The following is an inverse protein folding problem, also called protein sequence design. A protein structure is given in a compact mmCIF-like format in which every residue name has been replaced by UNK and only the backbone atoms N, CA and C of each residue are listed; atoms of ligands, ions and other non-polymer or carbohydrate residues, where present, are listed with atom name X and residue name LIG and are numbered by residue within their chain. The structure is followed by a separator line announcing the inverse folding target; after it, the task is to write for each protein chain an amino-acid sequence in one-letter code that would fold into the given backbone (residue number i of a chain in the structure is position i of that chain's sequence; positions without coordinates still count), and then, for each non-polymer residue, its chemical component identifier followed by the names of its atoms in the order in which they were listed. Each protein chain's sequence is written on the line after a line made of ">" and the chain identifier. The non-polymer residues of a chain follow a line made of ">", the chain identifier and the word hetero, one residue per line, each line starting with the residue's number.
data_IF_214554635514
#
_entry.id   IF_214554635514
#
_cell.length_a   1.000
_cell.length_b   1.000
_cell.length_c   1.000
_cell.angle_alpha   90.00
_cell.angle_beta   90.00
_cell.angle_gamma   90.00
#
_symmetry.space_group_name_H-M   'P 1'
#
loop_
_entity.id
_entity.type
_entity.pdbx_description
1 polymer ?
#
# COMPACT_ATOMS: atom_id res chain seq x y z
N UNK A 1 -42.99 -4.02 -23.44
CA UNK A 1 -42.52 -4.48 -22.02
C UNK A 1 -41.15 -3.16 -21.94
N UNK A 2 -40.81 -1.96 -21.25
CA UNK A 2 -40.01 -1.55 -21.15
C UNK A 2 -39.33 -2.05 -20.21
N UNK A 3 -37.77 -2.52 -20.45
CA UNK A 3 -36.97 -2.85 -19.38
C UNK A 3 -36.87 -1.78 -18.03
N UNK A 4 -37.39 -1.98 -17.12
CA UNK A 4 -37.08 -1.31 -16.00
C UNK A 4 -35.60 -1.12 -16.07
N UNK A 5 -34.63 0.05 -15.83
CA UNK A 5 -33.09 0.38 -15.33
C UNK A 5 -33.12 0.55 -13.95
N UNK A 6 -33.10 -0.37 -13.37
CA UNK A 6 -32.66 -0.70 -11.91
C UNK A 6 -31.18 0.41 -11.66
N UNK A 7 -31.41 1.73 -10.66
CA UNK A 7 -30.39 2.80 -11.07
C UNK A 7 -28.98 2.23 -10.24
N UNK A 8 -28.11 2.38 -11.05
CA UNK A 8 -26.82 1.53 -10.52
C UNK A 8 -26.64 2.05 -8.97
N UNK A 9 -26.36 1.10 -7.76
CA UNK A 9 -26.16 1.49 -6.86
C UNK A 9 -25.01 2.38 -6.41
N UNK A 10 -25.59 3.15 -5.45
CA UNK A 10 -24.34 4.62 -5.51
C UNK A 10 -23.20 4.10 -4.80
N UNK A 11 -22.67 4.51 -5.44
CA UNK A 11 -20.90 4.40 -5.45
C UNK A 11 -20.92 4.45 -3.53
N UNK A 12 -20.90 3.74 -2.45
CA UNK A 12 -20.67 4.18 -0.69
C UNK A 12 -19.01 5.28 -1.06
N UNK A 13 -19.27 5.89 -0.25
CA UNK A 13 -17.83 7.26 -0.04
C UNK A 13 -17.60 7.10 1.34
N UNK A 14 -16.52 7.05 1.59
CA UNK A 14 -15.90 7.70 3.28
C UNK A 14 -16.96 9.43 3.56
N UNK A 15 -16.95 9.39 4.66
CA UNK A 15 -17.34 10.66 4.86
C UNK A 15 -16.30 11.29 6.04
N UNK A 16 -15.70 12.32 5.47
CA UNK A 16 -15.41 13.24 6.27
C UNK A 16 -15.54 13.83 7.56
N UNK A 17 -15.04 13.50 8.78
CA UNK A 17 -15.83 13.74 10.20
C UNK A 17 -14.80 14.82 10.58
N UNK A 18 -13.38 15.00 10.11
CA UNK A 18 -12.96 16.35 10.86
C UNK A 18 -11.50 16.52 9.50
N UNK A 19 -11.25 17.63 10.15
CA UNK A 19 -9.90 18.25 9.30
C UNK A 19 -9.59 18.95 10.07
N UNK A 20 -7.68 19.20 10.58
CA UNK A 20 -6.89 19.97 11.34
C UNK A 20 -6.23 20.61 10.34
N UNK A 21 -6.06 21.72 10.44
CA UNK A 21 -5.35 22.78 9.07
C UNK A 21 -4.35 23.55 10.22
N UNK A 22 -4.03 22.97 11.53
CA UNK A 22 -3.23 24.22 11.87
C UNK A 22 -1.63 24.09 12.11
N UNK A 23 -1.40 22.84 11.32
CA UNK A 23 0.08 22.62 10.89
C UNK A 23 0.68 23.81 10.33
N UNK A 24 2.00 24.69 10.54
CA UNK A 24 3.06 25.08 9.55
C UNK A 24 3.92 24.38 8.71
N UNK A 25 4.12 23.21 8.75
CA UNK A 25 4.95 22.52 7.68
C UNK A 25 4.04 20.76 7.91
N UNK A 26 4.86 19.94 6.99
CA UNK A 26 4.11 18.42 6.67
C UNK A 26 3.55 18.12 8.09
N UNK A 27 3.20 17.38 7.73
CA UNK A 27 2.63 16.26 9.27
C UNK A 27 3.45 14.82 9.05
N UNK A 28 4.23 14.45 9.19
CA UNK A 28 4.91 13.50 8.62
C UNK A 28 4.30 12.14 8.90
N UNK A 29 4.02 11.85 10.76
CA UNK A 29 3.17 10.94 10.89
C UNK A 29 1.69 11.40 11.92
N UNK A 30 1.06 10.60 12.35
CA UNK A 30 -0.16 11.14 13.26
C UNK A 30 -0.71 9.64 13.79
N UNK A 31 -0.86 9.67 14.74
CA UNK A 31 -1.83 8.71 15.48
C UNK A 31 -3.42 9.01 16.05
N UNK A 32 -4.48 8.09 15.86
CA UNK A 32 -5.41 8.74 16.83
C UNK A 32 -5.50 7.56 17.91
N UNK A 33 -5.37 8.50 19.56
CA UNK A 33 -5.45 7.40 20.47
C UNK A 33 -6.43 6.85 21.15
N UNK A 34 -6.39 5.24 21.16
CA UNK A 34 -7.55 4.26 21.35
C UNK A 34 -8.56 4.66 22.65
N UNK A 35 -9.44 5.07 22.21
CA UNK A 35 -10.73 4.98 23.59
C UNK A 35 -10.27 6.60 24.38
N UNK A 36 -9.58 7.48 23.56
CA UNK A 36 -9.63 8.50 24.00
C UNK A 36 -10.20 10.04 22.54
N UNK A 37 -10.77 11.04 22.78
CA UNK A 37 -11.18 11.75 21.82
C UNK A 37 -9.88 12.57 21.53
N UNK A 38 -8.38 12.14 20.77
CA UNK A 38 -7.63 12.72 20.43
C UNK A 38 -6.86 12.31 19.46
N UNK A 39 -5.86 13.28 18.84
CA UNK A 39 -4.47 12.55 17.61
C UNK A 39 -3.53 13.80 18.10
N UNK A 40 -2.67 12.47 18.00
CA UNK A 40 -0.80 13.26 18.18
C UNK A 40 -0.51 12.81 17.07
N UNK A 41 0.31 13.82 16.74
CA UNK A 41 0.72 14.05 15.22
C UNK A 41 2.11 14.47 15.31
N UNK A 42 2.65 13.81 14.60
CA UNK A 42 4.27 14.87 14.66
C UNK A 42 4.69 15.43 12.99
N UNK A 43 4.86 16.83 12.96
CA UNK A 43 5.77 17.35 12.16
C UNK A 43 7.19 18.19 12.37
N UNK A 44 7.75 17.99 11.04
CA UNK A 44 9.24 18.13 10.80
C UNK A 44 9.35 19.72 10.87
N UNK A 45 10.26 20.67 11.77
CA UNK A 45 10.53 22.12 11.43
C UNK A 45 11.39 21.84 10.45
N UNK A 46 11.71 22.70 9.36
CA UNK A 46 12.76 22.87 7.82
C UNK A 46 13.56 23.72 8.86
N UNK A 47 13.50 24.38 10.04
CA UNK A 47 14.64 25.41 10.35
C UNK A 47 15.39 24.41 11.37
N UNK A 48 15.00 23.65 12.45
CA UNK A 48 15.85 23.46 13.21
C UNK A 48 16.08 21.69 13.16
N UNK A 49 15.27 21.22 12.47
CA UNK A 49 15.79 19.44 12.21
C UNK A 49 14.91 19.42 13.46
N UNK A 50 14.07 19.72 13.86
CA UNK A 50 13.23 19.11 15.30
C UNK A 50 11.64 18.76 14.92
N UNK A 51 11.31 17.40 15.96
CA UNK A 51 10.34 16.97 15.71
C UNK A 51 9.51 17.12 16.87
N UNK A 52 8.37 18.04 16.27
CA UNK A 52 7.34 18.46 17.38
C UNK A 52 6.07 17.64 17.28
N UNK A 53 5.45 17.10 18.75
CA UNK A 53 4.58 16.14 19.11
C UNK A 53 3.50 17.34 19.54
N UNK A 54 2.36 16.98 18.91
CA UNK A 54 1.37 18.48 19.16
C UNK A 54 0.02 17.03 19.28
N UNK A 55 -0.85 17.44 20.40
CA UNK A 55 -1.70 16.66 20.65
C UNK A 55 -2.82 17.48 20.52
N UNK A 56 -3.96 16.95 19.62
CA UNK A 56 -5.46 17.26 19.23
C UNK A 56 -6.44 16.83 20.06
N UNK A 57 -7.14 17.37 20.69
CA UNK A 57 -8.54 17.09 21.18
C UNK A 57 -9.95 16.69 19.93
N UNK A 58 -10.39 15.54 19.64
CA UNK A 58 -11.32 15.55 18.06
C UNK A 58 -12.76 16.58 18.55
N UNK A 59 -13.30 16.38 19.84
CA UNK A 59 -14.12 17.26 20.16
C UNK A 59 -14.57 18.65 20.34
N UNK A 60 -12.87 19.12 20.06
CA UNK A 60 -12.66 20.96 19.80
C UNK A 60 -12.43 21.29 18.26
N UNK A 61 -12.48 19.64 17.64
CA UNK A 61 -12.23 20.04 15.81
C UNK A 61 -13.94 20.30 15.38
N UNK A 62 -14.61 19.79 16.11
CA UNK A 62 -15.71 20.21 15.52
C UNK A 62 -16.77 21.63 15.89
N UNK A 63 -16.04 22.32 16.64
CA UNK A 63 -16.39 23.35 16.81
C UNK A 63 -15.68 24.34 16.40
N UNK A 64 -15.59 25.54 15.64
CA UNK A 64 -14.37 26.40 15.12
C UNK A 64 -13.84 27.38 15.86
N UNK A 65 -13.28 26.81 17.03
CA UNK A 65 -12.45 27.83 17.41
C UNK A 65 -11.14 26.78 17.90
N UNK A 66 -9.57 27.25 17.28
CA UNK A 66 -8.54 26.76 17.29
C UNK A 66 -8.11 27.19 18.30
N UNK A 67 -8.56 26.61 20.27
CA UNK A 67 -7.54 26.41 21.05
C UNK A 67 -6.92 25.39 21.11
N UNK A 68 -5.62 26.04 20.84
CA UNK A 68 -4.13 25.08 20.49
C UNK A 68 -3.69 24.47 21.81
N UNK A 69 -3.90 23.26 22.47
CA UNK A 69 -3.35 22.72 23.91
C UNK A 69 -1.87 22.46 23.18
N UNK A 70 -0.95 22.97 22.87
CA UNK A 70 0.65 23.34 23.20
C UNK A 70 0.79 22.73 24.61
N UNK A 71 0.75 21.03 24.78
CA UNK A 71 1.05 20.85 26.23
C UNK A 71 2.76 21.01 25.72
N UNK A 72 3.06 21.85 26.20
CA UNK A 72 4.34 22.30 26.93
C UNK A 72 5.05 21.19 27.96
N UNK A 73 4.15 20.13 28.38
CA UNK A 73 4.79 19.62 29.58
C UNK A 73 5.54 18.46 28.60
N UNK A 74 4.97 17.67 27.68
CA UNK A 74 5.77 16.88 26.75
C UNK A 74 7.07 17.14 25.82
N UNK A 75 7.37 18.56 25.79
CA UNK A 75 8.64 19.13 25.12
C UNK A 75 9.78 19.39 26.75
N UNK A 76 9.05 19.14 27.88
CA UNK A 76 9.55 19.07 29.24
C UNK A 76 10.27 17.55 29.54
N UNK A 77 9.79 16.93 28.70
CA UNK A 77 10.22 15.50 29.16
C UNK A 77 11.31 14.93 28.85
N UNK A 78 12.25 14.99 29.90
CA UNK A 78 13.92 14.58 29.53
C UNK A 78 13.77 12.88 28.94
N UNK A 79 14.37 12.36 27.67
CA UNK A 79 14.73 11.30 27.75
C UNK A 79 15.31 10.41 29.00
N UNK A 80 14.58 9.07 28.83
CA UNK A 80 15.55 8.37 30.07
C UNK A 80 16.29 7.32 29.85
N UNK A 81 16.28 7.50 28.47
CA UNK A 81 17.24 6.04 27.38
C UNK A 81 17.52 7.11 26.31
N UNK A 82 18.96 7.23 26.08
CA UNK A 82 19.23 7.80 24.55
C UNK A 82 20.40 6.92 24.44
N UNK A 83 20.34 5.97 23.07
CA UNK A 83 21.35 5.67 22.54
C UNK A 83 21.15 5.75 20.83
N UNK A 84 22.47 5.25 20.17
CA UNK A 84 22.77 5.86 18.35
C UNK A 84 22.27 4.27 18.25
N UNK A 85 21.22 4.04 17.28
CA UNK A 85 21.05 2.96 16.51
C UNK A 85 21.31 2.72 15.56
N UNK A 86 21.44 3.63 14.82
CA UNK A 86 22.07 3.94 13.13
C UNK A 86 22.88 5.39 13.26
N UNK A 87 24.24 4.61 11.93
CA UNK A 87 25.07 6.01 11.46
C UNK A 87 24.24 7.04 10.55
N UNK A 88 23.07 6.79 10.62
CA UNK A 88 22.05 7.70 9.45
C UNK A 88 20.99 7.92 9.81
N UNK A 89 19.68 8.77 8.61
CA UNK A 89 18.65 8.78 9.39
C UNK A 89 17.73 7.74 9.88
N UNK A 90 17.05 7.59 10.91
CA UNK A 90 16.38 6.15 10.70
C UNK A 90 14.76 6.59 10.03
N UNK A 91 14.25 5.59 9.69
CA UNK A 91 13.23 5.49 8.90
C UNK A 91 12.37 5.67 9.38
N UNK A 92 12.29 4.13 9.93
CA UNK A 92 10.97 3.26 10.71
C UNK A 92 11.75 2.81 12.02
N UNK A 93 10.22 3.12 13.49
CA UNK A 93 10.65 2.25 14.29
C UNK A 93 9.30 1.76 14.67
N UNK A 94 9.52 0.55 15.32
CA UNK A 94 8.44 -0.10 15.91
C UNK A 94 8.63 -0.58 17.32
N UNK A 95 8.28 -0.43 18.19
CA UNK A 95 8.22 -1.09 19.53
C UNK A 95 7.25 -2.30 19.49
N UNK A 96 7.98 -3.70 19.77
CA UNK A 96 7.42 -4.88 20.13
C UNK A 96 7.39 -5.18 21.37
N UNK A 97 5.79 -4.76 22.26
CA UNK A 97 5.50 -4.49 23.84
C UNK A 97 5.94 -5.69 24.37
N UNK A 98 5.60 -7.05 23.70
CA UNK A 98 5.52 -8.62 24.66
C UNK A 98 7.04 -9.42 24.45
N UNK A 99 8.10 -8.47 23.88
CA UNK A 99 9.36 -8.62 23.58
C UNK A 99 10.34 -7.79 24.50
N UNK A 100 9.30 -6.54 24.59
CA UNK A 100 10.41 -5.06 25.17
C UNK A 100 11.45 -4.75 24.11
N UNK A 101 11.45 -4.98 22.63
CA UNK A 101 12.26 -4.90 21.65
C UNK A 101 12.04 -3.39 21.21
N UNK A 102 12.74 -2.56 20.67
CA UNK A 102 12.75 -1.58 19.99
C UNK A 102 13.20 -2.00 18.34
N UNK A 103 12.75 -2.53 17.32
CA UNK A 103 13.14 -2.62 15.89
C UNK A 103 13.44 -1.08 15.31
N UNK A 104 14.15 -0.98 14.46
CA UNK A 104 14.74 0.33 13.56
C UNK A 104 15.35 0.12 12.26
N UNK A 105 15.22 0.28 11.84
CA UNK A 105 15.91 0.64 10.33
C UNK A 105 16.34 2.35 9.79
N UNK A 106 17.36 2.24 8.91
CA UNK A 106 17.94 3.58 8.63
C UNK A 106 18.44 3.52 7.02
N UNK A 107 18.98 4.63 6.95
CA UNK A 107 19.51 4.76 5.57
C UNK A 107 20.95 4.38 5.12
N UNK A 108 21.59 4.05 6.11
CA UNK A 108 22.56 3.06 6.47
C UNK A 108 22.73 1.84 5.98
N UNK A 109 21.15 0.86 5.88
CA UNK A 109 20.90 -0.06 5.29
C UNK A 109 21.01 -1.37 6.27
N UNK A 110 20.87 -0.77 7.15
CA UNK A 110 20.69 -1.68 8.59
C UNK A 110 19.07 -1.71 8.95
N UNK A 111 18.72 -2.98 9.47
CA UNK A 111 17.57 -3.16 10.30
C UNK A 111 18.34 -3.65 11.60
N UNK A 112 18.01 -2.96 12.88
CA UNK A 112 18.95 -3.36 14.43
C UNK A 112 17.39 -3.50 15.21
N UNK A 113 17.71 -4.28 15.92
CA UNK A 113 16.78 -4.56 17.18
C UNK A 113 17.69 -4.00 18.36
N UNK A 114 17.03 -4.04 19.68
CA UNK A 114 17.33 -3.11 20.80
C UNK A 114 16.39 -3.80 21.94
N UNK A 115 17.20 -3.74 23.09
CA UNK A 115 16.54 -3.79 24.62
C UNK A 115 16.05 -2.66 24.65
N UNK A 116 14.13 -2.64 24.88
CA UNK A 116 13.73 -1.02 24.90
C UNK A 116 14.27 -0.87 26.40
N UNK A 117 14.54 -1.59 27.61
CA UNK A 117 15.17 -1.18 28.66
C UNK A 117 16.33 -0.54 28.94
N UNK A 118 17.25 -1.18 28.33
CA UNK A 118 18.65 -1.64 28.14
C UNK A 118 19.82 -0.43 27.62
N UNK A 119 18.58 -0.65 26.42
CA UNK A 119 19.32 0.33 24.95
C UNK A 119 20.26 -0.50 24.41
N UNK A 120 20.84 -1.58 24.96
CA UNK A 120 21.51 -2.62 24.36
C UNK A 120 21.44 -3.26 22.76
N UNK A 121 21.99 -2.93 22.15
CA UNK A 121 21.78 -3.72 20.95
C UNK A 121 21.59 -5.04 20.87
N UNK A 122 20.89 -5.52 20.46
CA UNK A 122 20.39 -7.86 20.57
C UNK A 122 20.63 -8.04 19.14
N UNK A 123 20.71 -7.03 18.01
CA UNK A 123 21.18 -7.89 16.99
C UNK A 123 21.31 -7.04 15.62
N UNK A 124 21.78 -7.34 14.55
CA UNK A 124 21.65 -6.25 13.29
C UNK A 124 21.85 -7.35 11.98
N UNK A 125 20.77 -6.87 11.08
CA UNK A 125 21.29 -6.94 10.03
C UNK A 125 20.97 -6.13 8.08
N UNK A 126 21.93 -6.32 7.64
CA UNK A 126 22.61 -5.32 6.21
C UNK A 126 21.58 -5.60 4.98
N UNK A 127 20.73 -4.98 4.82
CA UNK A 127 19.98 -5.25 3.93
C UNK A 127 20.66 -5.02 2.57
N UNK A 128 20.10 -4.83 1.38
CA UNK A 128 21.66 -4.39 -0.01
C UNK A 128 20.90 -2.88 -1.25
N UNK A 129 19.78 -2.55 -0.50
CA UNK A 129 19.63 -1.18 -0.03
C UNK A 129 18.50 -0.79 1.36
N UNK A 130 18.78 1.10 1.44
CA UNK A 130 17.76 1.79 2.29
C UNK A 130 16.64 1.11 2.52
N UNK A 131 16.57 0.70 3.78
CA UNK A 131 15.22 0.08 4.14
C UNK A 131 14.42 1.07 4.59
N UNK A 132 12.93 0.85 4.10
CA UNK A 132 11.98 2.18 4.06
C UNK A 132 10.82 1.47 4.80
N UNK A 133 10.61 0.30 4.56
CA UNK A 133 9.28 -0.55 5.01
C UNK A 133 10.01 -1.72 6.22
N UNK A 134 8.93 -1.84 7.57
CA UNK A 134 8.85 -2.50 8.17
C UNK A 134 7.76 -3.16 8.46
N UNK A 135 7.83 -4.44 9.19
CA UNK A 135 6.25 -5.04 9.94
C UNK A 135 7.55 -6.36 11.07
N UNK A 136 6.13 -6.82 11.55
CA UNK A 136 6.71 -7.55 12.48
C UNK A 136 5.67 -8.55 13.14
N UNK A 137 5.70 -9.92 13.07
CA UNK A 137 4.69 -10.72 13.40
C UNK A 137 5.36 -11.13 14.94
N UNK A 138 4.69 -11.21 15.89
CA UNK A 138 5.26 -11.24 17.45
C UNK A 138 5.08 -12.82 17.48
N UNK A 139 3.77 -13.57 16.80
CA UNK A 139 3.90 -14.89 17.18
C UNK A 139 4.61 -16.00 16.24
N UNK A 140 5.63 -15.69 15.42
CA UNK A 140 6.29 -16.60 14.83
C UNK A 140 8.15 -15.67 14.99
N UNK A 141 7.86 -14.65 15.30
CA UNK A 141 9.10 -13.69 15.33
C UNK A 141 10.13 -13.30 14.40
N UNK A 142 8.69 -13.42 12.57
CA UNK A 142 9.40 -12.62 11.78
C UNK A 142 9.54 -11.22 11.45
N UNK A 143 10.54 -10.52 10.69
CA UNK A 143 9.99 -9.09 10.67
C UNK A 143 10.15 -9.29 9.18
N UNK A 144 9.66 -8.29 8.18
CA UNK A 144 9.19 -8.18 7.10
C UNK A 144 9.91 -6.75 7.15
N UNK A 145 10.87 -6.81 6.05
CA UNK A 145 11.78 -6.19 5.89
C UNK A 145 11.82 -5.35 3.85
N UNK A 146 11.44 -4.25 3.84
CA UNK A 146 11.39 -3.78 2.44
C UNK A 146 12.11 -2.17 2.15
N UNK A 147 12.81 -2.50 1.14
CA UNK A 147 14.03 -1.59 0.80
C UNK A 147 13.73 -0.76 -0.33
N UNK A 148 14.72 0.13 -1.17
CA UNK A 148 14.54 0.74 -2.36
C UNK A 148 14.98 0.35 -3.53
N UNK A 149 15.57 -0.95 -2.68
CA UNK A 149 15.51 -1.66 -4.47
C UNK A 149 13.91 -2.54 -5.02
N UNK A 150 13.24 -2.34 -4.43
CA UNK A 150 11.93 -3.01 -4.50
C UNK A 150 12.14 -4.51 -3.94
N UNK A 151 12.43 -4.73 -2.80
CA UNK A 151 12.89 -6.31 -2.59
C UNK A 151 12.22 -6.10 -1.12
N UNK A 152 11.61 -7.43 -0.73
CA UNK A 152 11.00 -7.60 0.59
C UNK A 152 11.57 -8.85 0.77
N UNK A 153 12.46 -8.47 2.52
CA UNK A 153 13.28 -9.45 3.03
C UNK A 153 12.59 -9.63 4.22
N UNK A 154 12.23 -11.37 4.50
CA UNK A 154 11.93 -11.95 5.58
C UNK A 154 12.76 -12.46 6.19
N UNK A 155 12.95 -12.20 7.25
CA UNK A 155 13.83 -12.80 8.56
C UNK A 155 13.18 -13.42 10.15
N UNK A 156 13.71 -14.02 10.28
CA UNK A 156 13.24 -14.78 11.62
C UNK A 156 14.36 -14.14 12.46
N UNK A 157 13.91 -13.38 13.59
CA UNK A 157 14.63 -12.90 14.79
C UNK A 157 14.78 -14.10 15.89
N UNK A 158 15.78 -13.79 16.64
CA UNK A 158 16.13 -14.44 17.85
C UNK A 158 16.60 -13.56 18.89
N UNK A 159 17.02 -13.66 19.95
CA UNK A 159 17.50 -12.53 20.88
C UNK A 159 18.34 -12.16 20.63
N UNK A 160 19.61 -11.97 19.98
CA UNK A 160 20.48 -11.92 19.73
C UNK A 160 21.26 -12.49 18.25
N UNK A 161 20.36 -13.12 17.51
CA UNK A 161 21.04 -13.29 16.51
C UNK A 161 19.52 -13.41 15.08
N UNK A 162 19.38 -13.03 14.12
CA UNK A 162 18.41 -13.43 13.03
C UNK A 162 18.83 -14.66 11.90
N UNK A 163 17.68 -15.15 11.55
CA UNK A 163 18.19 -15.86 10.68
C UNK A 163 17.22 -15.13 9.15
N UNK A 164 17.84 -15.77 7.69
CA UNK A 164 17.40 -15.13 6.64
C UNK A 164 16.07 -16.20 5.85
N UNK A 165 14.96 -15.99 6.19
CA UNK A 165 14.06 -16.96 5.28
C UNK A 165 14.02 -16.77 4.17
N UNK A 166 13.29 -15.70 3.25
CA UNK A 166 13.79 -15.60 2.14
C UNK A 166 13.87 -14.03 2.17
N UNK A 167 13.82 -13.85 0.21
CA UNK A 167 13.31 -12.32 -0.38
C UNK A 167 12.22 -12.82 -1.17
N UNK A 168 11.61 -11.69 -1.37
CA UNK A 168 10.44 -11.86 -2.17
C UNK A 168 11.06 -10.48 -3.78
N UNK A 169 11.14 -10.62 -4.72
CA UNK A 169 11.60 -9.76 -5.99
C UNK A 169 9.98 -9.66 -6.69
N UNK A 170 9.78 -8.45 -6.58
CA UNK A 170 8.45 -8.04 -7.72
C UNK A 170 8.34 -6.30 -8.11
N UNK A 171 8.50 -5.97 -7.02
CA UNK A 171 8.45 -4.14 -7.43
C UNK A 171 9.57 -3.96 -8.40
N UNK A 172 9.35 -2.69 -8.94
CA UNK A 172 10.20 -2.33 -9.78
C UNK A 172 10.86 -1.19 -9.36
N UNK A 173 10.14 -0.32 -8.12
CA UNK A 173 10.73 0.47 -7.41
C UNK A 173 10.41 0.36 -5.89
N UNK A 174 10.49 1.33 -5.03
CA UNK A 174 10.67 1.19 -3.28
C UNK A 174 9.39 0.88 -2.96
N UNK A 175 10.09 0.30 -1.90
CA UNK A 175 8.84 -0.54 -0.62
C UNK A 175 8.63 0.84 0.15
N UNK A 176 7.34 1.84 -0.17
CA UNK A 176 7.10 2.07 0.52
C UNK A 176 6.22 2.38 1.82
N UNK A 177 5.65 1.07 1.89
CA UNK A 177 4.59 0.49 2.64
C UNK A 177 4.63 -1.07 3.17
N UNK A 178 4.51 -1.77 4.40
CA UNK A 178 4.31 -3.27 4.42
C UNK A 178 3.08 -3.14 5.24
N UNK A 179 2.04 -4.13 5.53
CA UNK A 179 0.70 -4.52 6.24
C UNK A 179 1.14 -5.97 6.13
N UNK A 180 0.71 -6.91 7.20
CA UNK A 180 0.26 -8.00 7.52
C UNK A 180 -0.31 -8.69 8.14
N UNK A 181 -0.92 -9.70 7.70
CA UNK A 181 -2.07 -10.28 7.97
C UNK A 181 -1.68 -12.01 8.69
N UNK A 182 -1.71 -11.54 9.93
CA UNK A 182 -1.04 -12.99 10.78
C UNK A 182 -2.63 -14.16 10.67
N UNK A 183 -3.71 -13.97 10.57
CA UNK A 183 -4.65 -14.19 10.24
C UNK A 183 -4.75 -15.50 8.93
N UNK A 184 -4.65 -15.01 7.76
CA UNK A 184 -4.29 -15.50 6.26
C UNK A 184 -3.62 -15.77 6.04
N UNK A 185 -2.32 -15.16 7.02
CA UNK A 185 -0.61 -15.59 6.64
C UNK A 185 0.17 -14.72 4.94
N UNK A 186 -0.83 -13.40 4.45
CA UNK A 186 -0.23 -12.68 3.88
C UNK A 186 0.08 -12.02 3.97
N UNK A 187 1.24 -11.17 3.51
CA UNK A 187 1.89 -10.05 3.39
C UNK A 187 1.62 -8.91 2.07
N UNK A 188 1.01 -8.19 2.21
CA UNK A 188 0.60 -6.87 1.50
C UNK A 188 2.25 -5.73 1.74
N UNK A 189 2.37 -5.62 -0.01
CA UNK A 189 3.85 -4.53 -0.32
C UNK A 189 3.17 -3.47 -1.54
N UNK A 190 2.87 -2.39 -0.63
CA UNK A 190 3.33 -0.91 -1.61
C UNK A 190 4.08 -0.48 -2.12
N UNK A 191 4.27 0.19 -3.20
CA UNK A 191 5.65 0.65 -3.71
C UNK A 191 5.53 1.95 -4.46
N UNK A 192 6.78 2.76 -4.89
CA UNK A 192 6.97 3.61 -5.76
C UNK A 192 6.47 3.46 -6.90
N UNK A 193 6.28 2.11 -7.64
CA UNK A 193 5.44 1.20 -8.75
C UNK A 193 4.51 1.94 -8.80
N UNK A 194 3.89 2.22 -8.16
CA UNK A 194 2.43 2.15 -7.85
C UNK A 194 1.32 1.29 -8.02
N UNK A 195 2.29 0.22 -7.63
CA UNK A 195 1.26 -1.27 -7.31
C UNK A 195 1.69 -1.77 -5.69
N UNK A 196 0.61 -2.35 -5.74
CA UNK A 196 0.51 -3.41 -4.44
C UNK A 196 1.01 -4.69 -4.94
N UNK A 197 1.67 -5.63 -3.84
CA UNK A 197 1.73 -6.93 -4.02
C UNK A 197 1.15 -7.69 -2.88
N UNK A 198 0.52 -9.15 -3.35
CA UNK A 198 -0.11 -9.36 -2.02
C UNK A 198 0.26 -10.61 -2.32
N UNK A 199 1.80 -11.08 -1.24
CA UNK A 199 2.16 -12.17 -1.42
C UNK A 199 1.52 -13.41 0.10
N UNK A 200 1.20 -14.74 -0.71
CA UNK A 200 0.70 -15.29 0.01
C UNK A 200 1.72 -16.13 0.86
N UNK A 201 2.04 -16.22 2.12
CA UNK A 201 2.99 -16.72 2.75
C UNK A 201 2.89 -18.22 3.16
N UNK A 202 1.33 -18.31 3.37
CA UNK A 202 1.22 -19.35 4.17
C UNK A 202 0.18 -20.10 3.00
N UNK A 203 0.49 -20.18 1.92
CA UNK A 203 -0.35 -21.14 0.72
C UNK A 203 0.71 -22.10 0.10
N UNK A 204 0.92 -23.38 -0.46
CA UNK A 204 1.55 -24.29 -0.48
C UNK A 204 2.27 -23.88 -1.60
N UNK A 205 1.89 -23.13 -2.45
CA UNK A 205 2.77 -21.90 -4.18
C UNK A 205 3.04 -21.02 -3.80
N UNK A 206 3.34 -20.27 -2.54
CA UNK A 206 3.93 -19.02 -2.46
C UNK A 206 3.41 -18.16 -3.90
N UNK A 207 2.09 -17.84 -3.48
CA UNK A 207 1.62 -16.92 -4.80
C UNK A 207 1.89 -15.55 -4.51
N UNK A 208 2.16 -14.76 -5.74
CA UNK A 208 1.82 -13.36 -5.98
C UNK A 208 1.01 -12.47 -6.54
N UNK A 209 0.14 -12.04 -6.39
CA UNK A 209 -0.85 -11.31 -7.00
C UNK A 209 -0.56 -9.96 -6.67
N UNK A 210 -0.12 -9.04 -8.30
CA UNK A 210 -0.12 -7.21 -7.99
C UNK A 210 -1.58 -7.06 -8.07
N UNK A 211 -1.58 -6.06 -7.65
CA UNK A 211 -2.75 -5.28 -7.10
C UNK A 211 -2.48 -3.66 -8.48
N UNK A 212 -3.20 -3.33 -9.34
CA UNK A 212 -2.79 -2.43 -9.93
C UNK A 212 -4.16 -1.35 -9.87
N UNK A 213 -4.16 -0.10 -9.08
CA UNK A 213 -5.32 0.72 -8.71
C UNK A 213 -4.86 2.42 -8.77
N UNK A 214 -3.74 2.47 -8.38
CA UNK A 214 -2.83 4.08 -8.14
C UNK A 214 -2.33 4.82 -9.46
N UNK A 215 -1.80 5.58 -9.64
CA UNK A 215 -1.82 6.59 -10.58
C UNK A 215 -0.25 7.12 -10.42
N UNK A 216 -0.16 6.85 -8.62
CA UNK A 216 1.19 7.70 -7.89
C UNK A 216 1.66 6.27 -7.23
N UNK A 217 2.87 6.63 -6.31
CA UNK A 217 2.98 5.99 -5.39
C UNK A 217 2.58 5.25 -4.35
N UNK A 218 2.38 4.29 -3.81
CA UNK A 218 1.31 4.06 -2.63
C UNK A 218 2.12 4.17 -1.35
N UNK A 219 1.88 5.12 -0.58
CA UNK A 219 2.13 5.60 0.95
C UNK A 219 2.11 4.69 2.23
N UNK A 220 0.55 4.31 2.21
CA UNK A 220 0.25 3.75 2.92
C UNK A 220 -0.72 2.45 2.49
N UNK A 221 -0.35 1.43 3.92
CA UNK A 221 -1.34 -0.04 3.96
C UNK A 221 -2.30 -0.27 5.10
N UNK A 222 -3.20 -0.20 5.17
CA UNK A 222 -3.43 -1.28 6.31
C UNK A 222 -4.59 -2.12 5.75
N UNK A 223 -4.71 -3.50 6.97
CA UNK A 223 -5.58 -4.51 6.42
C UNK A 223 -7.08 -4.34 7.68
N UNK A 224 -8.12 -3.99 7.46
CA UNK A 224 -9.27 -4.84 8.25
C UNK A 224 -9.68 -5.79 8.08
N UNK A 225 -9.11 -6.89 9.38
CA UNK A 225 -8.99 -8.23 9.14
C UNK A 225 -10.70 -8.54 9.32
N UNK A 226 -11.96 -7.77 9.95
CA UNK A 226 -12.92 -8.29 10.26
C UNK A 226 -13.94 -8.22 9.12
N UNK A 227 -13.32 -7.26 8.05
CA UNK A 227 -14.15 -7.01 6.27
C UNK A 227 -13.31 -7.37 5.82
N UNK A 228 -12.22 -7.98 6.07
CA UNK A 228 -11.21 -8.81 4.53
C UNK A 228 -10.96 -7.99 3.69
N UNK A 229 -10.85 -6.52 4.19
CA UNK A 229 -10.72 -5.56 3.20
C UNK A 229 -9.32 -4.87 3.28
N UNK A 230 -8.17 -4.01 2.37
CA UNK A 230 -7.05 -3.53 2.16
C UNK A 230 -7.62 -2.43 2.13
N UNK A 231 -6.79 -1.29 2.97
CA UNK A 231 -7.18 -0.24 2.74
C UNK A 231 -5.93 0.65 2.17
N UNK A 232 -5.71 0.85 0.73
CA UNK A 232 -4.32 1.72 0.49
C UNK A 232 -4.24 3.19 0.11
N UNK A 233 -3.15 3.94 0.56
CA UNK A 233 -3.81 5.24 0.21
C UNK A 233 -2.16 5.70 -0.65
N UNK A 234 -2.02 6.63 -1.23
CA UNK A 234 -1.50 6.92 -3.08
C UNK A 234 -1.00 8.92 -2.69
N UNK A 235 -0.01 8.75 -2.65
CA UNK A 235 0.38 10.40 -3.32
C UNK A 235 -0.58 11.78 -3.99
N UNK A 236 -1.10 10.73 -4.62
CA UNK A 236 -1.94 11.37 -5.31
C UNK A 236 -3.17 12.03 -4.73
N UNK A 237 -3.82 11.52 -3.39
CA UNK A 237 -4.67 11.98 -2.60
C UNK A 237 -5.82 10.41 -2.77
N UNK A 238 -5.81 9.56 -3.62
CA UNK A 238 -6.48 8.75 -3.38
C UNK A 238 -6.42 7.40 -2.83
N UNK A 239 -7.31 7.15 -2.41
CA UNK A 239 -7.52 5.86 -1.03
C UNK A 239 -8.25 4.86 -1.89
N UNK A 240 -7.96 3.61 -1.98
CA UNK A 240 -8.49 2.34 -2.75
C UNK A 240 -8.96 1.38 -1.32
N UNK A 241 -10.34 0.99 -1.76
CA UNK A 241 -10.53 0.09 -0.52
C UNK A 241 -10.51 -1.26 -1.52
N UNK A 242 -9.61 -2.40 -1.34
CA UNK A 242 -9.92 -3.46 -2.12
C UNK A 242 -10.31 -4.67 -1.16
N UNK A 243 -11.50 -5.93 -2.13
CA UNK A 243 -12.09 -6.51 -1.68
C UNK A 243 -10.74 -7.76 -1.27
N UNK A 244 -10.66 -8.38 -0.55
CA UNK A 244 -9.96 -9.47 -0.25
C UNK A 244 -10.79 -10.65 -0.14
N UNK A 245 -12.22 -10.74 -0.08
CA UNK A 245 -12.24 -12.01 0.13
C UNK A 245 -12.94 -12.94 -1.67
N UNK A 246 -12.75 -12.02 -2.10
CA UNK A 246 -12.61 -12.37 -3.68
C UNK A 246 -11.04 -13.44 -3.85
N UNK A 247 -11.29 -15.08 -4.33
CA UNK A 247 -10.21 -15.49 -4.94
C UNK A 247 -9.61 -15.19 -5.83
N UNK A 248 -8.64 -14.09 -5.83
CA UNK A 248 -7.77 -13.48 -7.25
C UNK A 248 -6.73 -14.79 -7.92
N UNK A 249 -7.16 -14.37 -9.34
CA UNK A 249 -6.62 -14.94 -10.28
C UNK A 249 -4.88 -14.73 -10.65
N UNK A 250 -4.07 -15.23 -10.96
CA UNK A 250 -2.71 -14.45 -11.04
C UNK A 250 -2.83 -14.27 -12.12
N UNK A 251 -2.03 -13.45 -13.25
CA UNK A 251 -1.79 -12.90 -14.00
C UNK A 251 -1.09 -14.13 -15.32
N UNK A 252 -1.79 -14.36 -16.30
CA UNK A 252 -1.32 -15.36 -16.99
C UNK A 252 0.04 -14.98 -17.39
N UNK A 253 1.38 -15.84 -17.79
CA UNK A 253 2.19 -15.27 -18.32
C UNK A 253 2.15 -14.68 -19.93
N UNK A 254 2.71 -13.86 -20.36
CA UNK A 254 2.70 -13.43 -21.32
C UNK A 254 3.29 -14.22 -23.09
N UNK A 255 2.17 -14.62 -23.51
CA UNK A 255 2.93 -15.44 -24.48
C UNK A 255 3.76 -14.96 -25.86
N UNK A 256 4.50 -15.18 -26.22
CA UNK A 256 5.09 -14.68 -27.66
C UNK A 256 4.47 -15.73 -28.66
N UNK A 257 4.48 -14.53 -30.10
CA UNK A 257 3.94 -15.30 -31.05
C UNK A 257 4.50 -13.86 -32.29
N UNK A 258 4.31 -14.57 -33.41
CA UNK A 258 5.13 -13.91 -34.26
C UNK A 258 4.04 -13.16 -35.12
N UNK A 259 2.44 -13.74 -34.75
CA UNK A 259 1.20 -13.39 -35.42
C UNK A 259 0.48 -13.30 -34.78
N UNK A 260 -0.67 -12.54 -34.58
CA UNK A 260 -2.08 -12.06 -34.04
C UNK A 260 -2.71 -13.62 -33.71
N UNK A 261 -2.65 -13.85 -32.14
CA UNK A 261 -3.14 -15.72 -31.73
C UNK A 261 -4.95 -15.36 -32.35
N UNK A 262 -5.74 -14.12 -32.58
CA UNK A 262 -6.89 -13.88 -33.02
C UNK A 262 -6.97 -14.01 -34.27
N UNK A 263 -6.56 -12.90 -35.21
CA UNK A 263 -6.78 -12.96 -36.68
C UNK A 263 -5.41 -13.66 -37.57
N UNK A 264 -4.29 -14.14 -37.05
CA UNK A 264 -3.39 -14.79 -37.71
C UNK A 264 -2.47 -13.61 -38.59
N UNK A 265 -2.88 -12.52 -38.45
CA UNK A 265 -2.22 -11.34 -39.14
C UNK A 265 -0.77 -11.32 -38.43
N UNK A 266 0.35 -11.11 -39.28
CA UNK A 266 1.84 -11.01 -38.52
C UNK A 266 2.15 -9.63 -38.07
N UNK A 267 3.39 -9.98 -36.88
CA UNK A 267 3.39 -8.97 -36.34
C UNK A 267 5.04 -8.09 -37.45
N UNK A 268 4.88 -7.31 -36.99
CA UNK A 268 6.23 -5.90 -37.75
C UNK A 268 7.47 -7.40 -38.08
N UNK A 269 7.79 -8.24 -37.22
CA UNK A 269 8.89 -9.08 -37.08
C UNK A 269 8.95 -10.09 -37.88
N UNK A 270 7.68 -10.37 -38.16
CA UNK A 270 7.42 -11.58 -39.29
C UNK A 270 7.54 -11.24 -40.35
N UNK A 271 8.62 -10.95 -40.71
CA UNK A 271 9.17 -10.57 -42.20
C UNK A 271 8.56 -11.69 -43.22
N UNK A 272 9.00 -13.13 -43.19
CA UNK A 272 8.34 -13.96 -44.08
C UNK A 272 6.59 -14.31 -44.32
N UNK A 273 6.25 -13.94 -43.20
CA UNK A 273 5.10 -14.16 -43.64
C UNK A 273 4.26 -12.95 -43.85
N UNK A 274 4.92 -11.85 -44.02
CA UNK A 274 4.40 -10.18 -44.42
C UNK A 274 4.90 -10.49 -46.03
N UNK A 275 5.35 -10.97 -46.45
CA UNK A 275 6.28 -11.50 -47.35
C UNK A 275 5.33 -12.17 -48.53
N UNK A 276 4.81 -13.12 -47.88
CA UNK A 276 3.81 -14.65 -48.34
C UNK A 276 2.09 -14.25 -48.61
N UNK A 277 2.03 -13.17 -47.62
CA UNK A 277 0.67 -12.76 -46.88
C UNK A 277 0.25 -11.33 -47.98
N UNK A 278 1.69 -10.69 -48.70
CA UNK A 278 1.44 -9.63 -48.57
C UNK A 278 0.35 -7.87 -48.20
N UNK A 279 1.15 -8.59 -46.94
CA UNK A 279 -0.08 -7.64 -45.49
C UNK A 279 1.07 -7.10 -44.66
N UNK A 280 0.66 -5.81 -44.46
CA UNK A 280 1.87 -4.98 -43.43
C UNK A 280 2.05 -5.76 -41.92
N UNK A 281 2.84 -5.81 -41.33
CA UNK A 281 3.12 -6.20 -40.02
C UNK A 281 2.32 -5.23 -39.11
N UNK A 282 1.84 -5.65 -37.88
CA UNK A 282 0.73 -4.98 -36.93
C UNK A 282 1.64 -4.93 -35.69
N UNK A 283 1.06 -4.11 -35.31
CA UNK A 283 2.21 -3.88 -33.22
C UNK A 283 1.65 -5.04 -32.84
N UNK A 284 1.82 -5.36 -31.71
CA UNK A 284 1.77 -6.89 -30.86
C UNK A 284 1.45 -5.97 -29.98
N UNK A 285 0.27 -6.45 -29.18
CA UNK A 285 -0.18 -6.02 -27.55
C UNK A 285 -0.48 -7.66 -26.87
N UNK A 286 -0.65 -7.59 -26.08
CA UNK A 286 -1.13 -8.65 -24.72
C UNK A 286 -2.45 -8.16 -24.27
N UNK A 287 -3.28 -8.92 -24.52
CA UNK A 287 -4.30 -9.41 -23.40
C UNK A 287 -4.32 -9.75 -22.27
N UNK A 288 -4.48 -8.76 -21.52
CA UNK A 288 -4.23 -9.08 -19.49
C UNK A 288 -4.80 -10.20 -19.08
N UNK A 289 -6.62 -10.45 -20.10
CA UNK A 289 -7.35 -11.50 -18.93
C UNK A 289 -6.52 -13.25 -19.66
N UNK A 290 -5.91 -12.94 -20.80
CA UNK A 290 -5.71 -14.62 -21.03
C UNK A 290 -4.04 -15.04 -21.69
N UNK A 291 -3.08 -13.46 -22.11
CA UNK A 291 -1.82 -13.69 -22.13
C UNK A 291 -1.76 -13.51 -23.31
N UNK A 292 -2.65 -13.82 -24.48
CA UNK A 292 -2.16 -13.83 -25.88
C UNK A 292 -1.68 -12.72 -26.65
N UNK A 293 -0.71 -13.26 -27.51
CA UNK A 293 -0.42 -11.65 -28.16
C UNK A 293 -1.14 -11.81 -29.36
N UNK A 294 -1.87 -10.04 -28.98
CA UNK A 294 -2.82 -9.66 -30.28
C UNK A 294 -2.90 -8.26 -30.87
N UNK A 295 -3.20 -8.15 -31.94
CA UNK A 295 -3.21 -7.02 -32.77
C UNK A 295 -4.27 -5.74 -31.77
N UNK A 296 -4.07 -4.54 -32.40
CA UNK A 296 -4.42 -3.54 -31.78
C UNK A 296 -6.44 -3.93 -32.18
N UNK A 297 -7.23 -4.45 -33.19
CA UNK A 297 -7.85 -4.48 -33.85
C UNK A 297 -8.45 -5.34 -33.40
N UNK A 298 -7.77 -6.67 -32.72
CA UNK A 298 -8.58 -7.42 -31.48
C UNK A 298 -8.68 -7.36 -30.75
N UNK A 299 -8.41 -6.10 -30.39
CA UNK A 299 -7.80 -5.68 -28.72
C UNK A 299 -8.98 -4.39 -28.44
N UNK A 300 -9.60 -4.01 -29.34
CA UNK A 300 -9.79 -2.04 -29.47
C UNK A 300 -10.38 -2.53 -27.68
N UNK A 301 -10.93 -3.04 -27.35
CA UNK A 301 -12.09 -3.25 -26.03
C UNK A 301 -10.35 -2.40 -24.89
N UNK A 302 -11.46 -2.32 -23.57
CA UNK A 302 -10.77 -2.13 -22.40
C UNK A 302 -11.73 -2.81 -21.25
N UNK A 303 -11.12 -3.31 -20.16
CA UNK A 303 -11.98 -3.66 -19.16
C UNK A 303 -11.07 -3.73 -17.59
N UNK A 304 -11.85 -3.53 -16.97
CA UNK A 304 -11.41 -3.73 -15.44
C UNK A 304 -11.60 -5.48 -15.08
N UNK A 305 -10.46 -5.79 -14.73
CA UNK A 305 -10.32 -6.72 -14.21
C UNK A 305 -9.65 -7.55 -12.62
N UNK A 306 -10.99 -6.99 -11.44
CA UNK A 306 -10.44 -7.09 -10.51
C UNK A 306 -9.84 -8.24 -9.74
N UNK A 307 -10.47 -9.35 -9.99
CA UNK A 307 -9.94 -11.07 -10.12
C UNK A 307 -8.49 -11.31 -10.30
N UNK A 308 -7.97 -10.55 -11.12
CA UNK A 308 -6.95 -10.29 -11.54
C UNK A 308 -5.57 -9.17 -11.01
N UNK A 309 -6.51 -8.66 -10.36
CA UNK A 309 -5.91 -7.27 -8.90
C UNK A 309 -5.65 -6.20 -10.23
N UNK A 310 -6.55 -6.11 -11.60
CA UNK A 310 -6.58 -4.74 -12.47
C UNK A 310 -7.99 -4.40 -11.77
N UNK A 311 -7.93 -2.64 -11.20
CA UNK A 311 -9.10 -2.12 -10.57
C UNK A 311 -9.06 -0.71 -11.84
N UNK A 312 -8.14 -0.41 -12.57
CA UNK A 312 -8.22 0.63 -13.87
C UNK A 312 -8.45 -0.64 -15.12
N UNK A 313 -8.72 0.08 -16.50
CA UNK A 313 -9.24 -0.36 -17.47
C UNK A 313 -8.12 -0.85 -18.25
N UNK A 314 -7.93 -2.19 -18.53
CA UNK A 314 -6.40 -2.54 -19.12
C UNK A 314 -7.00 -3.26 -20.79
N UNK A 315 -6.34 -3.44 -21.06
CA UNK A 315 -6.52 -3.82 -22.60
C UNK A 315 -6.98 -5.58 -22.95
N UNK A 316 -7.95 -5.98 -23.58
CA UNK A 316 -8.46 -7.22 -23.56
C UNK A 316 -8.36 -7.70 -24.51
N UNK A 317 -8.87 -9.02 -25.09
CA UNK A 317 -9.22 -9.07 -26.54
C UNK A 317 -10.68 -9.39 -26.67
N UNK A 318 -11.37 -9.78 -27.72
CA UNK A 318 -12.62 -9.18 -28.08
C UNK A 318 -13.53 -10.48 -27.11
N UNK A 319 -13.27 -11.43 -27.50
CA UNK A 319 -13.28 -12.69 -26.58
C UNK A 319 -13.28 -12.87 -25.23
N UNK A 320 -12.41 -12.42 -24.70
CA UNK A 320 -12.09 -11.85 -23.46
C UNK A 320 -12.95 -11.05 -22.82
N UNK A 321 -13.40 -9.79 -23.64
CA UNK A 321 -14.13 -8.88 -23.15
C UNK A 321 -15.86 -9.26 -23.04
N UNK A 322 -15.95 -9.85 -23.85
CA UNK A 322 -17.56 -10.70 -24.15
C UNK A 322 -17.80 -11.31 -22.83
N UNK A 323 -16.21 -12.34 -22.34
CA UNK A 323 -16.23 -13.05 -21.32
C UNK A 323 -16.38 -12.58 -20.28
N UNK A 324 -16.39 -11.64 -19.19
CA UNK A 324 -16.18 -10.52 -18.33
C UNK A 324 -17.39 -10.37 -17.93
N UNK A 325 -17.79 -10.92 -16.76
CA UNK A 325 -19.34 -10.55 -16.34
C UNK A 325 -19.28 -8.88 -15.32
N UNK A 326 -20.66 -8.45 -15.28
CA UNK A 326 -20.42 -7.15 -14.28
C UNK A 326 -19.95 -7.83 -12.56
N UNK A 327 -20.12 -8.84 -12.30
CA UNK A 327 -19.35 -9.77 -11.01
C UNK A 327 -18.22 -9.75 -11.37
N UNK A 328 -17.40 -9.95 -12.76
CA UNK A 328 -15.66 -9.61 -12.42
C UNK A 328 -15.09 -8.50 -12.21
N UNK A 329 -16.31 -7.26 -12.57
CA UNK A 329 -16.26 -6.33 -12.41
C UNK A 329 -16.65 -5.73 -10.98
N UNK A 330 -17.03 -6.17 -10.37
CA UNK A 330 -17.28 -5.39 -9.22
C UNK A 330 -16.48 -4.62 -8.28
N UNK A 331 -17.23 -3.79 -8.07
CA UNK A 331 -16.12 -2.56 -7.84
C UNK A 331 -15.44 -2.04 -6.56
N UNK A 332 -14.13 -2.51 -6.38
CA UNK A 332 -13.30 -1.82 -5.48
C UNK A 332 -14.08 -0.64 -5.28
N UNK A 333 -14.09 0.19 -4.16
CA UNK A 333 -13.98 1.47 -3.44
C UNK A 333 -13.14 2.07 -3.91
N UNK A 334 -12.95 3.70 -4.31
CA UNK A 334 -12.28 4.27 -4.64
C UNK A 334 -12.97 5.40 -4.55
N UNK A 335 -11.79 6.70 -3.90
CA UNK A 335 -12.28 7.93 -3.78
C UNK A 335 -10.80 8.87 -3.98
N UNK A 336 -10.80 9.93 -4.24
CA UNK A 336 -9.89 10.64 -4.81
C UNK A 336 -9.95 11.92 -4.10
N UNK A 337 -9.16 12.85 -3.49
CA UNK A 337 -8.75 14.09 -2.77
C UNK A 337 -8.00 14.95 -3.19
N UNK A 338 -7.81 15.41 -4.37
CA UNK A 338 -6.54 15.80 -5.44
C UNK A 338 -5.93 17.05 -5.09
N UNK A 339 -6.22 17.55 -3.88
CA UNK A 339 -5.86 18.88 -3.22
C UNK A 339 -4.76 18.33 -1.90
N UNK A 340 -5.24 17.05 -1.40
CA UNK A 340 -4.70 15.98 -0.70
C UNK A 340 -3.82 15.01 -0.61
N UNK A 341 -2.06 15.80 -1.01
CA UNK A 341 -1.22 14.42 -1.34
C UNK A 341 -1.36 13.81 -0.10
N UNK A 342 -1.17 12.22 -0.21
CA UNK A 342 -1.28 11.80 1.22
C UNK A 342 0.13 11.38 1.54
N UNK A 343 1.04 11.00 2.78
CA UNK A 343 2.17 11.03 3.27
C UNK A 343 1.92 10.36 4.33
N UNK A 344 1.10 10.05 5.33
CA UNK A 344 0.84 9.11 5.80
C UNK A 344 -0.71 8.74 6.05
N UNK A 345 -0.96 7.73 6.62
CA UNK A 345 -1.95 7.06 6.93
C UNK A 345 -2.27 6.22 7.86
N UNK A 346 -3.40 6.11 8.83
CA UNK A 346 -3.50 5.07 10.16
C UNK A 346 -4.92 4.40 10.03
N UNK A 347 -5.54 3.50 10.16
CA UNK A 347 -6.50 3.12 10.44
C UNK A 347 -6.81 2.22 11.99
N UNK A 348 -7.61 2.73 12.32
CA UNK A 348 -8.57 2.85 13.64
C UNK A 348 -9.99 1.71 13.33
N UNK A 349 -9.05 0.30 13.60
CA UNK A 349 -10.56 -0.57 13.50
C UNK A 349 -11.74 -0.40 14.22
N UNK A 350 -11.53 -0.55 15.36
CA UNK A 350 -12.71 -0.35 16.92
C UNK A 350 -13.44 1.00 16.85
N UNK A 351 -12.91 2.05 15.79
CA UNK A 351 -13.57 3.43 15.37
C UNK A 351 -14.49 3.30 14.20
N UNK A 352 -13.50 2.42 13.46
CA UNK A 352 -13.79 2.35 12.05
C UNK A 352 -13.30 3.99 10.80
N UNK A 353 -12.53 4.71 11.87
CA UNK A 353 -11.46 5.84 11.47
C UNK A 353 -10.26 5.71 11.06
N UNK A 354 -10.09 6.40 9.76
CA UNK A 354 -9.06 6.65 8.79
C UNK A 354 -8.73 7.96 9.09
N UNK A 355 -7.02 7.64 9.55
CA UNK A 355 -6.77 9.27 9.66
C UNK A 355 -5.40 9.55 8.32
N UNK A 356 -5.91 10.31 7.75
CA UNK A 356 -4.85 10.78 6.81
C UNK A 356 -3.80 12.00 6.85
N UNK A 357 -2.73 12.17 6.51
CA UNK A 357 -2.01 13.71 6.64
C UNK A 357 -1.93 13.84 5.34
N UNK A 358 -1.38 15.41 4.64
CA UNK A 358 -1.01 15.13 3.39
C UNK A 358 0.25 16.50 2.98
N UNK A 359 0.70 16.41 2.24
CA UNK A 359 1.88 17.68 2.00
C UNK A 359 1.10 18.94 1.97
N UNK A 360 -0.50 19.06 1.85
CA UNK A 360 -1.17 20.61 2.13
C UNK A 360 -0.87 20.95 3.77
N UNK A 361 -0.11 20.17 4.36
CA UNK A 361 0.13 20.10 5.98
C UNK A 361 -2.10 20.35 6.95
N UNK A 362 -2.02 19.11 6.47
CA UNK A 362 -3.62 19.08 6.87
C UNK A 362 -3.56 17.59 7.41
N UNK A 363 -4.37 17.27 8.60
CA UNK A 363 -4.61 16.35 9.12
C UNK A 363 -6.23 16.13 8.62
N UNK A 364 -6.56 14.85 8.22
CA UNK A 364 -8.20 14.36 7.39
C UNK A 364 -8.22 13.21 8.54
N UNK A 365 -9.76 13.30 9.27
CA UNK A 365 -10.05 11.71 9.41
C UNK A 365 -11.64 11.48 8.95
N UNK A 366 -11.50 10.12 8.36
CA UNK A 366 -12.81 9.75 7.62
C UNK A 366 -13.30 8.41 8.22
N UNK A 367 -14.60 8.50 8.35
CA UNK A 367 -15.41 7.39 8.85
C UNK A 367 -15.74 6.39 7.39
N UNK A 368 -15.32 5.32 7.53
CA UNK A 368 -14.66 4.67 6.48
C UNK A 368 -15.95 3.65 6.71
N UNK A 369 -16.15 3.25 7.71
CA UNK A 369 -18.05 2.46 7.96
C UNK A 369 -18.86 2.21 6.68
N UNK A 370 -18.84 3.31 6.05
CA UNK A 370 -20.38 3.19 4.73
C UNK A 370 -19.41 2.11 3.79
N UNK A 371 -18.30 2.21 3.89
CA UNK A 371 -17.34 1.16 2.74
C UNK A 371 -16.95 0.26 3.68
N UNK A 372 -16.24 -0.02 4.71
CA UNK A 372 -15.55 -1.14 5.65
C UNK A 372 -16.55 -1.31 6.18
N UNK A 373 -17.59 -2.69 5.39
CA UNK A 373 -18.41 -3.14 6.17
C UNK A 373 -18.95 -4.32 5.49
#
# INVERSE_FOLDING_TARGET
>A
MAAEIQPRPKARKPCLLSKIEAFQEVVTAAAIIPKEDGVISVSEDSDCYENYITFFKLSDCLYSSSEFILSEDYNKMSPALTYQAHQGRVVVVLFVLEMEWLLSTGQDRNFTWHCSESGQQLGTYRTAAWVSGLQFDVETRHAFVGDQSGQVTILKLEQDSCSLVTTFKGHTGNVTALCWDPVQRVLFSGSSDHSIIMWDIGGRKGTAIELQGHNDKVQGLCYASHTRQLISCSSDGSIVIWNMDVTRQETPEWLDSDSCQKCEQPFFWNFKQMWDSKKIGLRQHHCRKCGQAVCGKCSSKRSTIPLMGFEFEVRVCDSCYESITDEDRAPTATFHDSKHNIVYMQYEPTTGNLLTSGTDKVIKIWDMTPVVS
#
